data_IF_258216038502
#
_entry.id   IF_258216038502
#
_cell.length_a   1.000
_cell.length_b   1.000
_cell.length_c   1.000
_cell.angle_alpha   90.00
_cell.angle_beta   90.00
_cell.angle_gamma   90.00
#
_symmetry.space_group_name_H-M   'P 1'
#
loop_
_entity.id
_entity.type
_entity.pdbx_description
1 polymer ?
#
# COMPACT_ATOMS: atom_id res chain seq x y z
N UNK A 1 -17.56 8.38 -20.30
CA UNK A 1 -16.33 8.70 -19.93
C UNK A 1 -15.60 8.49 -18.87
N UNK A 2 -14.68 7.49 -19.31
CA UNK A 2 -13.76 5.93 -18.79
C UNK A 2 -13.21 6.12 -17.87
N UNK A 3 -14.04 5.21 -16.76
CA UNK A 3 -13.64 5.13 -15.40
C UNK A 3 -11.97 4.55 -15.75
N UNK A 4 -10.70 5.28 -15.01
CA UNK A 4 -9.66 5.04 -15.16
C UNK A 4 -9.51 3.31 -14.46
N UNK A 5 -9.05 2.32 -15.36
CA UNK A 5 -8.67 0.94 -14.91
C UNK A 5 -7.11 0.90 -13.94
N UNK A 6 -7.28 0.78 -12.90
CA UNK A 6 -6.11 0.97 -12.58
C UNK A 6 -5.69 -1.11 -11.58
N UNK A 7 -4.70 -1.13 -12.29
CA UNK A 7 -3.56 -2.54 -12.02
C UNK A 7 -2.61 -2.17 -10.46
N UNK A 8 -3.27 -2.81 -9.62
CA UNK A 8 -2.27 -2.60 -8.37
C UNK A 8 -1.36 -3.62 -8.07
N UNK A 9 -0.19 -3.43 -7.81
CA UNK A 9 0.81 -4.47 -7.89
C UNK A 9 1.37 -4.72 -5.68
N UNK A 10 1.30 -6.24 -5.62
CA UNK A 10 1.43 -5.58 -4.04
C UNK A 10 2.16 -7.03 -3.75
N UNK A 11 2.99 -7.03 -2.46
CA UNK A 11 4.02 -8.53 -2.65
C UNK A 11 2.73 -9.65 -1.41
N UNK A 12 1.55 -8.90 -0.55
CA UNK A 12 1.15 -9.93 -0.13
C UNK A 12 -0.63 -9.57 0.17
N UNK A 13 -0.95 -10.41 1.05
CA UNK A 13 -2.42 -10.36 1.36
C UNK A 13 -2.80 -9.28 2.45
N UNK A 14 -1.81 -8.97 3.28
CA UNK A 14 -2.11 -7.76 4.07
C UNK A 14 -2.41 -6.43 3.19
N UNK A 15 -1.10 -6.26 2.49
CA UNK A 15 -1.31 -5.27 1.60
C UNK A 15 -2.49 -5.21 0.32
N UNK A 16 -3.00 -6.31 0.30
CA UNK A 16 -4.13 -6.72 -0.94
C UNK A 16 -5.59 -6.31 -0.30
N UNK A 17 -5.72 -6.29 1.34
CA UNK A 17 -6.30 -6.09 1.95
C UNK A 17 -7.21 -4.68 2.20
N UNK A 18 -5.87 -4.04 2.57
CA UNK A 18 -5.59 -2.77 2.69
C UNK A 18 -6.05 -1.84 1.46
N UNK A 19 -5.20 -2.15 0.50
CA UNK A 19 -5.43 -1.07 -1.14
C UNK A 19 -7.23 -1.30 -1.76
N UNK A 20 -7.93 -3.10 -1.40
CA UNK A 20 -9.06 -2.60 -1.56
C UNK A 20 -9.94 -1.64 -0.82
N UNK A 21 -10.07 -1.46 0.51
CA UNK A 21 -10.45 -0.95 1.13
C UNK A 21 -10.24 0.35 0.96
N UNK A 22 -8.99 1.13 0.81
CA UNK A 22 -8.85 2.50 0.54
C UNK A 22 -9.54 3.07 -1.22
N UNK A 23 -9.11 1.70 -1.96
CA UNK A 23 -9.80 2.17 -3.28
C UNK A 23 -11.38 2.08 -3.40
N UNK A 24 -12.10 1.21 -2.45
CA UNK A 24 -13.82 1.34 -2.42
C UNK A 24 -14.41 2.37 -1.90
N UNK A 25 -13.63 2.97 -0.72
CA UNK A 25 -13.39 4.54 -0.06
C UNK A 25 -13.46 5.56 -1.25
N UNK A 26 -12.55 5.50 -1.94
CA UNK A 26 -12.30 6.69 -2.96
C UNK A 26 -13.38 6.39 -4.32
N UNK A 27 -13.94 5.21 -4.34
CA UNK A 27 -14.63 4.83 -5.61
C UNK A 27 -13.91 4.54 -6.72
N UNK A 28 -12.56 4.25 -6.44
CA UNK A 28 -11.67 3.77 -7.84
C UNK A 28 -11.74 2.42 -8.01
N UNK A 29 -11.90 2.21 -9.39
CA UNK A 29 -11.71 1.08 -10.44
C UNK A 29 -10.48 0.44 -10.06
N UNK A 30 -10.37 -0.79 -9.08
CA UNK A 30 -8.91 -1.17 -9.20
C UNK A 30 -9.11 -2.71 -9.48
N UNK A 31 -8.06 -3.39 -9.85
CA UNK A 31 -7.20 -4.85 -9.72
C UNK A 31 -6.29 -4.68 -8.82
N UNK A 32 -6.44 -5.85 -7.42
CA UNK A 32 -5.41 -5.80 -7.21
C UNK A 32 -4.61 -7.47 -7.38
N UNK A 33 -3.50 -7.40 -7.55
CA UNK A 33 -2.15 -8.65 -8.04
C UNK A 33 -1.41 -9.43 -7.41
N UNK A 34 -1.56 -10.06 -6.68
CA UNK A 34 -0.33 -10.60 -5.90
C UNK A 34 0.84 -11.11 -6.74
N UNK A 35 2.06 -10.15 -6.46
CA UNK A 35 3.36 -10.54 -6.76
C UNK A 35 3.90 -12.34 -6.19
N UNK A 36 3.23 -12.39 -4.61
CA UNK A 36 3.66 -13.39 -4.10
C UNK A 36 5.61 -13.23 -3.82
N UNK A 37 5.62 -12.22 -3.03
CA UNK A 37 7.12 -11.84 -2.60
C UNK A 37 7.70 -10.88 -3.66
N UNK A 38 9.37 -10.17 -3.45
CA UNK A 38 9.64 -9.77 -4.03
C UNK A 38 10.16 -9.56 -5.48
N UNK A 39 9.74 -10.21 -6.35
CA UNK A 39 9.79 -10.39 -7.31
C UNK A 39 9.76 -9.68 -8.40
N UNK A 40 10.51 -8.26 -8.34
CA UNK A 40 10.13 -7.02 -9.23
C UNK A 40 10.42 -7.46 -10.90
N UNK A 41 11.04 -8.65 -11.32
CA UNK A 41 11.06 -9.02 -12.24
C UNK A 41 9.72 -9.74 -13.29
N UNK A 42 8.56 -9.77 -12.59
CA UNK A 42 7.41 -10.46 -12.35
C UNK A 42 6.72 -9.13 -13.11
N UNK A 43 7.03 -7.43 -12.65
CA UNK A 43 6.28 -6.35 -12.84
C UNK A 43 6.39 -6.31 -14.87
N UNK A 44 7.75 -6.97 -15.38
CA UNK A 44 7.95 -6.77 -16.95
C UNK A 44 6.51 -8.03 -17.62
N UNK A 45 6.59 -8.75 -16.87
CA UNK A 45 5.42 -10.00 -17.92
C UNK A 45 4.47 -9.49 -17.66
N UNK A 46 3.87 -8.69 -15.88
CA UNK A 46 2.42 -8.51 -15.98
C UNK A 46 2.24 -7.30 -17.24
N UNK A 47 3.04 -6.54 -17.05
CA UNK A 47 2.82 -4.90 -18.21
C UNK A 47 2.88 -5.33 -19.05
N UNK A 48 3.38 -6.46 -19.63
CA UNK A 48 3.95 -6.86 -21.10
C UNK A 48 2.39 -7.08 -21.57
N UNK A 49 2.09 -8.28 -20.57
CA UNK A 49 0.66 -9.49 -20.54
C UNK A 49 -0.62 -8.27 -20.65
N UNK A 50 -0.79 -7.50 -19.84
CA UNK A 50 -1.72 -6.87 -18.88
C UNK A 50 -2.14 -5.08 -19.82
N UNK A 51 -0.45 -4.58 -20.66
CA UNK A 51 -0.65 -3.04 -20.68
C UNK A 51 -1.59 -2.64 -21.60
N UNK A 52 -2.53 -3.66 -22.16
CA UNK A 52 -3.41 -3.10 -23.10
C UNK A 52 -4.73 -2.83 -22.78
N UNK A 53 -4.99 -3.45 -21.06
CA UNK A 53 -6.55 -3.92 -20.22
C UNK A 53 -6.28 -2.88 -19.28
N UNK A 54 -5.29 -1.84 -18.55
CA UNK A 54 -5.16 -1.21 -17.61
C UNK A 54 -4.68 0.70 -18.06
N UNK A 55 -4.95 0.98 -17.41
CA UNK A 55 -4.72 2.72 -17.81
C UNK A 55 -3.62 3.03 -16.60
N UNK A 56 -3.42 2.19 -15.72
CA UNK A 56 -2.77 2.28 -15.15
C UNK A 56 -1.73 1.40 -14.23
N UNK A 57 -1.10 1.10 -13.61
CA UNK A 57 0.10 0.46 -13.18
C UNK A 57 0.80 0.86 -11.91
N UNK A 58 0.00 1.10 -10.62
CA UNK A 58 1.05 0.84 -9.24
C UNK A 58 1.68 -0.07 -8.88
N UNK A 59 2.60 -0.11 -8.52
CA UNK A 59 3.65 -0.93 -7.95
C UNK A 59 3.92 -0.52 -6.28
N UNK A 60 3.45 -1.23 -5.26
CA UNK A 60 3.48 -0.81 -3.90
C UNK A 60 4.65 -1.75 -3.40
N UNK A 61 5.69 -1.35 -3.01
CA UNK A 61 6.96 -2.41 -2.57
C UNK A 61 7.00 -1.97 -0.76
N UNK A 62 6.94 -2.93 -0.07
CA UNK A 62 7.25 -2.88 1.23
C UNK A 62 8.99 -2.53 1.21
N UNK A 63 9.66 -1.82 1.93
CA UNK A 63 11.06 -1.76 1.96
C UNK A 63 11.98 -2.43 2.91
N UNK A 64 11.28 -2.91 3.50
CA UNK A 64 11.53 -4.32 5.13
C UNK A 64 12.97 -3.83 5.46
N UNK A 65 14.22 -4.21 5.50
CA UNK A 65 15.57 -3.70 5.89
C UNK A 65 16.23 -3.47 4.46
N UNK A 66 15.68 -3.67 3.04
CA UNK A 66 16.68 -3.17 2.40
C UNK A 66 16.83 -1.43 2.04
N UNK A 67 17.69 -1.34 1.42
CA UNK A 67 18.01 0.39 1.23
C UNK A 67 17.23 0.44 0.07
N UNK A 68 16.33 1.59 0.34
CA UNK A 68 15.75 2.32 -1.22
C UNK A 68 16.11 1.97 -2.18
N UNK A 69 17.36 2.57 -2.52
CA UNK A 69 18.66 2.85 -3.51
C UNK A 69 18.48 1.21 -4.31
N UNK A 70 18.23 0.38 -3.62
CA UNK A 70 18.41 -1.35 -4.48
C UNK A 70 17.03 -1.57 -5.18
N UNK A 71 16.10 -0.90 -4.75
CA UNK A 71 14.65 -1.01 -4.89
C UNK A 71 14.15 -0.05 -6.02
N UNK A 72 14.84 0.97 -6.18
CA UNK A 72 14.57 1.90 -7.22
C UNK A 72 15.85 1.57 -8.45
N UNK A 73 16.91 1.30 -7.91
CA UNK A 73 17.77 0.39 -9.34
C UNK A 73 17.25 -0.64 -10.12
N UNK A 74 16.44 -1.25 -9.44
CA UNK A 74 15.50 -2.60 -10.11
C UNK A 74 14.28 -1.82 -11.00
N UNK A 75 13.90 -1.36 -10.41
CA UNK A 75 12.69 -0.47 -10.68
C UNK A 75 13.39 0.32 -12.26
N UNK A 76 14.22 0.77 -12.04
CA UNK A 76 14.84 1.54 -13.22
C UNK A 76 15.34 0.72 -14.53
N UNK A 77 15.79 -0.36 -14.22
CA UNK A 77 15.99 -1.43 -14.91
C UNK A 77 14.80 -1.86 -15.81
N UNK A 78 13.69 -2.64 -15.01
CA UNK A 78 12.47 -2.80 -15.22
C UNK A 78 11.90 -1.63 -16.39
N UNK A 79 11.89 -0.56 -15.72
CA UNK A 79 11.13 0.46 -16.98
C UNK A 79 12.06 0.53 -18.04
N UNK A 80 13.12 0.37 -18.02
CA UNK A 80 13.92 0.75 -19.82
C UNK A 80 13.70 -0.18 -20.09
N UNK A 81 13.35 -1.17 -20.05
CA UNK A 81 12.96 -2.47 -20.78
C UNK A 81 11.56 -2.50 -21.32
N UNK A 82 10.46 -1.25 -20.58
CA UNK A 82 8.94 -1.27 -21.30
C UNK A 82 9.08 -0.38 -22.00
N UNK A 83 8.38 -0.02 -23.01
CA UNK A 83 7.66 0.90 -24.10
C UNK A 83 7.45 1.78 -23.26
N UNK A 84 7.95 3.70 -24.09
CA UNK A 84 8.05 4.98 -23.27
C UNK A 84 6.47 5.07 -23.01
N UNK A 85 5.12 4.51 -23.91
CA UNK A 85 4.44 4.75 -23.47
C UNK A 85 3.23 4.42 -22.19
N UNK A 86 4.42 2.97 -21.98
CA UNK A 86 3.92 2.09 -20.61
C UNK A 86 4.48 2.62 -19.68
N UNK A 87 5.86 3.40 -19.82
CA UNK A 87 6.71 4.26 -18.60
C UNK A 87 5.85 4.88 -18.19
N UNK A 88 4.98 5.80 -18.72
CA UNK A 88 4.51 6.83 -17.97
C UNK A 88 3.04 6.26 -17.21
N UNK A 89 2.72 5.16 -17.58
CA UNK A 89 1.64 4.35 -16.79
C UNK A 89 1.81 3.97 -15.78
N UNK A 90 3.19 4.16 -15.50
CA UNK A 90 3.77 2.60 -14.04
C UNK A 90 4.28 3.72 -13.49
N UNK A 91 4.22 3.23 -11.87
CA UNK A 91 4.31 4.23 -10.49
C UNK A 91 4.61 3.00 -10.00
N UNK A 92 5.54 3.70 -9.15
CA UNK A 92 6.55 2.94 -7.82
C UNK A 92 5.68 3.50 -6.65
N UNK A 93 5.64 3.02 -5.90
CA UNK A 93 5.56 3.60 -4.48
C UNK A 93 6.11 2.58 -3.36
N UNK A 94 6.69 3.44 -2.56
CA UNK A 94 7.78 2.33 -1.44
C UNK A 94 7.12 2.56 -0.39
N UNK A 95 6.61 1.89 0.40
CA UNK A 95 6.03 1.69 2.02
C UNK A 95 8.21 1.71 2.69
N UNK A 96 8.05 3.18 3.47
CA UNK A 96 9.10 2.78 4.43
C UNK A 96 8.81 1.39 5.81
N UNK A 97 9.48 0.76 5.65
CA UNK A 97 9.58 -0.66 6.70
C UNK A 97 8.29 -1.60 5.92
N UNK A 98 7.17 -1.31 5.97
CA UNK A 98 6.40 -2.04 6.29
C UNK A 98 4.69 -1.29 5.77
N UNK A 99 3.79 -2.13 5.23
CA UNK A 99 1.93 -1.27 5.14
C UNK A 99 1.36 -1.10 6.47
N UNK A 100 2.54 -2.03 7.55
CA UNK A 100 1.59 -1.48 8.80
C UNK A 100 2.05 -0.14 9.44
N UNK A 101 3.08 0.34 9.05
CA UNK A 101 3.12 1.98 8.91
C UNK A 101 1.55 2.74 8.78
N UNK A 102 1.24 2.54 8.00
CA UNK A 102 -0.33 2.87 7.95
C UNK A 102 -1.21 2.81 8.51
N UNK A 103 -1.55 1.85 8.95
CA UNK A 103 -1.91 1.36 10.11
C UNK A 103 -1.80 2.23 11.89
N UNK A 104 -0.34 2.11 11.76
CA UNK A 104 0.09 3.16 12.91
C UNK A 104 -0.56 4.48 12.88
N UNK A 105 -0.84 4.47 11.57
CA UNK A 105 -0.68 6.29 11.55
C UNK A 105 -2.47 7.02 12.26
N UNK A 106 -3.15 5.57 12.15
CA UNK A 106 -4.20 5.92 12.96
C UNK A 106 -4.87 4.74 14.35
N UNK A 107 -4.27 4.88 15.29
CA UNK A 107 -4.34 3.98 16.51
C UNK A 107 -5.74 3.93 16.69
N UNK A 108 -6.42 4.60 16.14
CA UNK A 108 -7.86 4.55 17.02
C UNK A 108 -8.59 3.71 15.74
N UNK A 109 -8.15 3.76 14.77
CA UNK A 109 -9.24 2.73 13.72
C UNK A 109 -8.89 1.40 13.95
N UNK A 110 -7.08 1.12 14.56
CA UNK A 110 -6.83 -0.29 15.00
C UNK A 110 -7.37 -0.56 16.50
N UNK A 111 -7.57 0.54 17.22
CA UNK A 111 -8.82 0.55 18.91
C UNK A 111 -9.26 -0.15 18.36
N UNK A 112 -9.93 0.40 17.59
CA UNK A 112 -11.77 -0.19 17.10
C UNK A 112 -12.14 -1.10 16.61
N UNK A 113 -10.82 -1.65 15.57
CA UNK A 113 -11.56 -3.04 14.90
C UNK A 113 -11.10 -4.29 16.00
N UNK A 114 -10.02 -3.99 17.07
CA UNK A 114 -9.08 -5.15 17.95
C UNK A 114 -10.40 -4.81 18.78
N UNK A 115 -10.80 -3.94 19.30
CA UNK A 115 -12.04 -3.73 20.10
C UNK A 115 -11.41 -3.68 21.72
N UNK A 116 -10.62 -2.84 21.61
CA UNK A 116 -9.68 -2.80 22.84
C UNK A 116 -9.08 -1.38 23.18
N UNK A 117 -8.72 -0.79 24.39
CA UNK A 117 -8.44 0.43 25.14
C UNK A 117 -7.44 1.09 24.32
N UNK A 118 -7.72 2.60 23.83
CA UNK A 118 -6.72 3.63 22.76
C UNK A 118 -5.64 3.59 23.23
N UNK A 119 -5.11 2.72 21.89
CA UNK A 119 -3.48 2.41 21.95
C UNK A 119 -2.86 4.07 21.81
N UNK A 120 -1.80 3.91 21.96
CA UNK A 120 -0.68 5.42 22.29
C UNK A 120 -0.46 6.02 20.86
N UNK A 121 -1.09 6.86 20.31
CA UNK A 121 -0.58 7.48 19.01
C UNK A 121 0.70 7.86 18.58
N UNK A 122 1.25 7.70 17.27
CA UNK A 122 2.01 7.57 16.87
C UNK A 122 2.57 9.08 16.06
N UNK A 123 3.20 9.26 16.37
CA UNK A 123 3.40 10.69 15.66
C UNK A 123 4.18 10.82 13.98
N UNK A 124 5.07 10.07 13.73
CA UNK A 124 5.98 9.19 12.53
C UNK A 124 6.24 7.91 12.88
N UNK A 125 5.09 7.14 12.13
CA UNK A 125 4.96 5.66 11.96
C UNK A 125 6.15 4.94 11.08
N UNK A 126 6.11 5.64 9.96
CA UNK A 126 7.42 5.40 9.07
C UNK A 126 8.87 5.35 9.55
N UNK A 127 8.81 5.72 10.51
CA UNK A 127 9.95 5.70 10.98
C UNK A 127 10.87 4.46 11.92
N UNK A 128 10.03 3.37 12.04
CA UNK A 128 9.93 2.53 13.20
C UNK A 128 10.22 1.39 12.48
N UNK A 129 11.06 0.89 12.64
CA UNK A 129 12.14 -0.23 12.06
C UNK A 129 11.27 -1.47 11.64
N UNK A 130 10.31 -2.03 12.36
CA UNK A 130 9.35 -2.79 12.53
C UNK A 130 8.27 -2.50 12.70
N UNK A 131 7.38 -2.26 12.09
CA UNK A 131 6.08 -1.64 12.35
C UNK A 131 4.84 -2.62 12.62
N UNK A 132 5.19 -3.99 12.05
CA UNK A 132 4.17 -4.84 12.37
C UNK A 132 4.31 -5.53 13.36
N UNK A 133 6.15 -5.31 14.10
CA UNK A 133 6.33 -5.56 15.55
C UNK A 133 6.15 -4.81 16.47
N UNK A 134 6.06 -3.71 15.86
CA UNK A 134 5.58 -2.64 16.83
C UNK A 134 3.96 -2.27 17.05
N UNK A 135 2.87 -2.50 16.30
CA UNK A 135 1.55 -2.90 15.61
C UNK A 135 1.21 -4.11 17.29
N UNK A 136 2.00 -5.11 17.04
CA UNK A 136 1.64 -6.45 17.60
C UNK A 136 2.25 -6.73 19.05
N UNK A 137 3.15 -5.53 19.34
CA UNK A 137 3.37 -5.50 20.51
C UNK A 137 2.64 -4.18 21.48
N UNK A 138 1.90 -3.87 20.54
CA UNK A 138 0.92 -2.64 21.44
C UNK A 138 -0.30 -3.43 21.90
N UNK A 139 -0.55 -4.28 20.96
CA UNK A 139 -1.95 -5.09 20.93
C UNK A 139 -1.80 -6.12 22.05
N UNK A 140 -0.76 -7.04 21.85
CA UNK A 140 -0.63 -7.62 23.03
C UNK A 140 -0.50 -6.71 24.30
N UNK A 141 -0.25 -5.77 24.66
CA UNK A 141 -0.15 -5.27 25.62
C UNK A 141 -1.89 -4.22 26.04
N UNK A 142 -2.58 -5.12 25.39
CA UNK A 142 -4.17 -5.13 25.48
C UNK A 142 -4.51 -6.50 25.56
N UNK A 143 -3.48 -7.69 25.21
CA UNK A 143 -4.09 -9.05 25.79
C UNK A 143 -4.73 -9.37 24.10
N UNK A 144 -4.31 -8.74 23.19
CA UNK A 144 -4.84 -9.06 21.87
C UNK A 144 -3.48 -9.23 20.57
N UNK A 145 -3.70 -10.19 19.69
CA UNK A 145 -2.77 -10.53 18.70
C UNK A 145 -3.44 -10.16 17.47
N UNK A 146 -1.57 -9.41 16.39
CA UNK A 146 -1.80 -9.03 15.34
C UNK A 146 -1.65 -10.31 14.75
N UNK A 147 -2.18 -10.27 13.44
CA UNK A 147 -2.29 -11.00 12.59
C UNK A 147 -1.93 -10.98 11.21
N UNK A 148 -1.28 -11.28 10.33
CA UNK A 148 -1.19 -10.30 9.07
C UNK A 148 -2.12 -11.40 7.69
N UNK A 149 -3.21 -10.30 7.73
CA UNK A 149 -4.88 -11.24 6.81
C UNK A 149 -5.32 -10.34 6.44
N UNK A 150 -5.56 -10.58 4.71
CA UNK A 150 -6.53 -9.24 4.46
C UNK A 150 -7.63 -8.92 4.80
N UNK A 151 -8.32 -9.84 5.33
CA UNK A 151 -9.46 -9.18 6.30
C UNK A 151 -9.18 -8.31 7.77
N UNK A 152 -8.53 -8.57 7.70
CA UNK A 152 -7.72 -7.58 8.87
C UNK A 152 -7.31 -6.58 8.52
N UNK A 153 -6.49 -6.33 7.68
CA UNK A 153 -6.21 -5.10 7.07
C UNK A 153 -7.13 -4.29 6.09
N UNK A 154 -7.87 -5.08 5.72
CA UNK A 154 -9.55 -4.45 4.99
C UNK A 154 -9.97 -4.05 5.99
N UNK A 155 -10.28 -4.27 7.59
CA UNK A 155 -10.99 -3.84 8.07
C UNK A 155 -10.58 -2.49 8.99
N UNK A 156 -9.44 -2.78 9.19
CA UNK A 156 -8.32 -1.48 9.27
C UNK A 156 -8.48 -0.17 8.65
N UNK A 157 -7.76 -0.64 7.40
CA UNK A 157 -8.18 0.39 6.85
C UNK A 157 -9.69 1.35 6.50
N UNK A 158 -10.60 0.32 6.55
CA UNK A 158 -11.96 0.52 6.63
C UNK A 158 -12.33 1.76 7.48
N UNK A 159 -12.24 1.58 8.97
CA UNK A 159 -12.23 2.31 10.10
C UNK A 159 -11.12 3.42 10.09
N UNK A 160 -10.02 3.83 9.45
CA UNK A 160 -9.15 4.63 9.55
C UNK A 160 -9.66 6.33 8.84
N UNK A 161 -9.24 7.08 9.34
CA UNK A 161 -9.37 8.23 8.70
C UNK A 161 -8.03 8.43 8.02
N UNK A 162 -8.50 8.34 6.50
CA UNK A 162 -7.73 8.41 5.45
C UNK A 162 -6.55 9.57 5.12
N UNK A 163 -7.31 11.35 5.98
CA UNK A 163 -6.37 12.14 5.60
C UNK A 163 -5.37 12.32 7.44
N UNK A 164 -5.54 11.89 8.22
CA UNK A 164 -5.05 11.41 9.24
C UNK A 164 -3.66 10.68 9.00
N UNK A 165 -3.90 9.50 8.13
CA UNK A 165 -2.57 8.37 8.01
C UNK A 165 -1.88 9.03 6.57
N UNK A 166 -3.07 10.40 5.82
CA UNK A 166 -1.98 11.06 4.59
C UNK A 166 -1.25 11.94 5.10
N UNK A 167 -1.37 12.71 6.35
CA UNK A 167 -0.73 13.39 7.24
C UNK A 167 0.76 12.92 7.77
N UNK A 168 0.71 11.66 8.35
CA UNK A 168 1.25 11.22 8.87
C UNK A 168 2.96 10.33 8.20
N UNK A 169 1.83 9.38 7.08
CA UNK A 169 2.56 8.54 6.58
C UNK A 169 2.66 9.27 5.19
N UNK A 170 3.71 8.89 4.58
CA UNK A 170 4.89 10.05 3.32
C UNK A 170 4.17 8.74 2.00
N UNK A 171 4.81 7.74 2.27
CA UNK A 171 4.05 6.56 1.42
C UNK A 171 2.41 6.70 1.49
N UNK A 172 1.94 6.78 2.17
CA UNK A 172 0.47 6.66 1.81
C UNK A 172 -0.54 7.52 1.01
N UNK A 173 0.40 8.84 1.16
CA UNK A 173 -0.57 10.23 0.54
C UNK A 173 0.59 10.03 -0.78
N UNK A 174 1.42 9.47 -1.26
CA UNK A 174 2.02 9.26 -2.61
C UNK A 174 0.97 8.27 -3.12
N UNK A 175 0.39 6.93 -2.36
CA UNK A 175 -0.51 6.19 -3.05
C UNK A 175 -1.89 6.74 -3.68
N UNK A 176 -2.20 7.39 -2.48
CA UNK A 176 -3.51 7.92 -2.86
C UNK A 176 -3.20 9.20 -3.97
N UNK A 177 -2.27 9.92 -4.07
CA UNK A 177 -1.92 10.56 -5.30
C UNK A 177 -1.77 9.68 -6.57
N UNK A 178 -1.30 8.90 -6.21
CA UNK A 178 -1.49 7.53 -7.96
C UNK A 178 -2.74 6.88 -8.00
N UNK A 179 -3.75 7.18 -6.95
CA UNK A 179 -5.02 5.99 -7.29
C UNK A 179 -5.39 7.17 -7.75
N UNK A 180 -5.44 9.05 -7.45
CA UNK A 180 -6.59 9.69 -7.93
C UNK A 180 -5.78 10.68 -9.16
N UNK A 181 -4.49 10.22 -9.65
CA UNK A 181 -3.97 10.94 -10.68
C UNK A 181 -4.02 10.30 -12.51
N UNK A 182 -4.82 11.28 -13.25
CA UNK A 182 -5.71 12.25 -13.32
C UNK A 182 -6.68 12.06 -12.17
N UNK A 183 -7.60 13.26 -11.65
CA UNK A 183 -8.14 13.39 -11.00
C UNK A 183 -9.69 12.28 -11.57
N UNK A 184 -10.38 12.21 -10.01
CA UNK A 184 -11.50 11.15 -10.73
C UNK A 184 -12.43 12.17 -10.72
N UNK A 185 -12.75 12.50 -11.47
CA UNK A 185 -13.91 13.53 -12.21
C UNK A 185 -15.43 12.45 -12.05
N UNK A 186 -15.36 14.10 -10.26
CA UNK A 186 -16.89 13.74 -9.91
C UNK A 186 -18.42 13.52 -10.52
#
# INVERSE_FOLDING_TARGET
>A
MSDVDILVLVEGVTEKGAIKSIAKRLGAKIKVVLMRGNRIGKVRGVIRTLGSKYDKFIILKDLHKYPEKAIMERYNRIRRTISADLRERVKLVIVRHAIEAWFLADTDAVSRVFNCRWLRAIRDPESIEDPAEELNNMLKRKGKLYYKAENIAERIMREADLEVISKKASSFREFLNCLTDPPLIS
#
